data_IF_587649583392
#
_entry.id   IF_587649583392
#
_cell.length_a   1.000
_cell.length_b   1.000
_cell.length_c   1.000
_cell.angle_alpha   90.00
_cell.angle_beta   90.00
_cell.angle_gamma   90.00
#
_symmetry.space_group_name_H-M   'P 1'
#
loop_
_entity.id
_entity.type
_entity.pdbx_description
1 polymer ?
#
# COMPACT_ATOMS: atom_id res chain seq x y z
N UNK A 1 19.04 -26.06 -19.22
CA UNK A 1 17.44 -25.27 -18.85
C UNK A 1 17.93 -24.89 -17.45
N UNK A 2 18.31 -23.96 -17.23
CA UNK A 2 18.34 -22.70 -16.23
C UNK A 2 17.01 -22.82 -15.07
N UNK A 3 17.10 -23.86 -13.92
CA UNK A 3 16.13 -23.67 -12.65
C UNK A 3 16.63 -22.26 -12.06
N UNK A 4 15.60 -22.01 -11.20
CA UNK A 4 15.60 -20.65 -10.07
C UNK A 4 14.44 -21.31 -9.33
N UNK A 5 14.58 -21.04 -8.22
CA UNK A 5 13.44 -21.22 -6.89
C UNK A 5 11.80 -20.77 -6.88
N UNK A 6 12.19 -19.16 -7.35
CA UNK A 6 10.64 -18.34 -7.43
C UNK A 6 10.93 -17.26 -8.51
N UNK A 7 9.83 -17.62 -9.85
CA UNK A 7 9.64 -16.44 -10.75
C UNK A 7 8.73 -15.39 -10.42
N UNK A 8 8.60 -14.02 -10.82
CA UNK A 8 7.84 -13.21 -10.30
C UNK A 8 7.42 -12.09 -11.33
N UNK A 9 6.31 -12.96 -12.03
CA UNK A 9 5.83 -11.74 -13.43
C UNK A 9 4.93 -10.40 -13.05
N UNK A 10 5.92 -9.58 -13.41
CA UNK A 10 5.84 -8.04 -13.06
C UNK A 10 6.42 -7.27 -12.02
N UNK A 11 7.19 -5.99 -12.87
CA UNK A 11 8.19 -5.62 -11.96
C UNK A 11 7.17 -4.48 -11.49
N UNK A 12 6.09 -4.34 -11.14
CA UNK A 12 5.47 -3.23 -10.31
C UNK A 12 5.40 -3.04 -8.69
N UNK A 13 4.83 -2.46 -7.45
CA UNK A 13 5.22 -1.98 -6.47
C UNK A 13 4.51 -3.13 -5.79
N UNK A 14 3.94 -3.94 -6.08
CA UNK A 14 3.69 -4.94 -5.92
C UNK A 14 4.38 -6.52 -5.93
N UNK A 15 4.95 -6.84 -7.22
CA UNK A 15 5.73 -7.86 -7.50
C UNK A 15 7.40 -7.91 -6.91
N UNK A 16 7.61 -6.14 -7.23
CA UNK A 16 8.99 -5.63 -6.45
C UNK A 16 8.77 -6.51 -4.87
N UNK A 17 7.84 -5.68 -4.02
CA UNK A 17 7.71 -6.08 -2.53
C UNK A 17 7.54 -7.85 -2.64
N UNK A 18 6.93 -8.58 -3.57
CA UNK A 18 7.24 -10.01 -2.55
C UNK A 18 8.20 -10.59 -3.69
N UNK A 19 8.99 -10.23 -4.42
CA UNK A 19 10.52 -11.00 -4.51
C UNK A 19 11.11 -10.33 -3.65
N UNK A 20 11.40 -9.16 -3.26
CA UNK A 20 12.03 -8.91 -2.46
C UNK A 20 11.77 -9.76 -0.94
N UNK A 21 10.43 -10.06 -0.60
CA UNK A 21 10.10 -10.75 0.57
C UNK A 21 10.98 -12.12 0.41
N UNK A 22 10.81 -12.94 -0.93
CA UNK A 22 10.99 -14.09 -1.29
C UNK A 22 12.91 -13.92 -1.51
N UNK A 23 13.46 -13.13 -1.69
CA UNK A 23 14.90 -13.07 -1.64
C UNK A 23 15.19 -12.92 -0.39
N UNK A 24 14.76 -12.29 0.78
CA UNK A 24 14.93 -11.98 2.21
C UNK A 24 15.11 -13.47 2.56
N UNK A 25 14.30 -14.41 2.32
CA UNK A 25 13.73 -15.78 2.79
C UNK A 25 15.19 -16.66 2.12
N UNK A 26 16.19 -16.29 1.70
CA UNK A 26 17.08 -16.66 0.76
C UNK A 26 16.71 -17.59 -0.32
N UNK A 27 15.63 -17.51 -1.27
CA UNK A 27 15.07 -17.72 -2.13
C UNK A 27 15.92 -17.14 -3.45
N UNK A 28 16.16 -17.73 -4.43
CA UNK A 28 16.91 -17.24 -5.70
C UNK A 28 15.39 -17.15 -6.82
N UNK A 29 15.36 -15.62 -7.06
CA UNK A 29 14.07 -14.75 -7.32
C UNK A 29 14.22 -14.43 -8.95
N UNK A 30 14.02 -14.76 -9.92
CA UNK A 30 13.85 -14.29 -11.00
C UNK A 30 12.98 -13.10 -11.28
N UNK A 31 12.57 -12.37 -11.65
CA UNK A 31 11.54 -11.48 -12.13
C UNK A 31 11.14 -11.05 -13.51
N UNK A 32 10.38 -11.43 -14.40
CA UNK A 32 10.11 -10.43 -15.51
C UNK A 32 9.04 -9.69 -15.44
N UNK A 33 9.71 -8.73 -16.91
CA UNK A 33 8.94 -7.57 -16.72
C UNK A 33 8.53 -7.10 -18.43
N UNK A 34 7.96 -7.04 -18.71
CA UNK A 34 7.52 -6.92 -19.98
C UNK A 34 7.48 -5.58 -20.96
N UNK A 35 7.30 -4.51 -19.87
CA UNK A 35 8.03 -3.23 -20.47
C UNK A 35 9.36 -2.99 -19.85
N UNK A 36 10.49 -2.27 -20.80
CA UNK A 36 11.95 -1.40 -20.50
C UNK A 36 12.39 -1.69 -19.43
N UNK A 37 11.03 -0.77 -17.96
CA UNK A 37 11.78 0.19 -17.33
C UNK A 37 10.47 -1.13 -16.25
N UNK A 38 10.79 -1.03 -14.77
CA UNK A 38 10.00 -1.77 -13.62
C UNK A 38 9.04 -0.01 -13.56
N UNK A 39 8.10 -0.54 -12.75
CA UNK A 39 7.21 0.20 -12.37
C UNK A 39 6.41 1.05 -13.15
N UNK A 40 6.51 1.14 -14.83
CA UNK A 40 5.87 1.65 -15.57
C UNK A 40 4.54 1.45 -15.57
N UNK A 41 3.59 0.67 -15.24
CA UNK A 41 2.28 0.62 -15.15
C UNK A 41 1.63 1.08 -14.32
N UNK A 42 0.60 0.49 -13.45
CA UNK A 42 -0.27 0.98 -12.55
C UNK A 42 0.77 1.83 -11.30
N UNK A 43 1.89 1.29 -11.11
CA UNK A 43 2.68 1.83 -9.83
C UNK A 43 3.13 3.54 -10.22
N UNK A 44 3.24 3.70 -11.35
CA UNK A 44 3.57 5.13 -12.11
C UNK A 44 2.21 6.20 -12.13
N UNK A 45 0.94 5.56 -11.88
CA UNK A 45 0.14 6.03 -12.27
C UNK A 45 -1.06 6.05 -11.40
N UNK A 46 -0.97 6.92 -10.13
CA UNK A 46 -2.15 6.77 -8.93
C UNK A 46 -0.89 8.25 -8.14
N UNK A 47 -1.84 8.09 -7.39
CA UNK A 47 -2.19 9.26 -5.91
C UNK A 47 -0.80 9.18 -5.36
N UNK A 48 0.20 8.35 -5.20
CA UNK A 48 1.21 8.12 -3.91
C UNK A 48 0.60 9.02 -2.84
N UNK A 49 -0.52 8.12 -2.30
CA UNK A 49 -1.06 8.63 -1.14
C UNK A 49 -0.95 7.39 -0.18
N UNK A 50 -0.14 7.48 0.92
CA UNK A 50 0.01 6.24 1.82
C UNK A 50 -1.19 6.42 3.04
N UNK A 51 -2.26 5.80 2.19
CA UNK A 51 -3.70 5.65 3.10
C UNK A 51 -3.42 5.26 4.36
N UNK A 52 -4.75 5.69 5.06
CA UNK A 52 -4.50 5.94 6.46
C UNK A 52 -5.50 4.24 6.98
N UNK A 53 -6.31 3.94 6.22
CA UNK A 53 -7.36 2.46 5.83
C UNK A 53 -8.48 2.75 6.40
N UNK A 54 -9.22 4.41 6.25
CA UNK A 54 -10.42 4.47 7.28
C UNK A 54 -11.56 4.11 6.18
N UNK A 55 -11.57 3.97 4.83
CA UNK A 55 -13.19 3.93 3.97
C UNK A 55 -13.06 2.27 3.86
N UNK A 56 -12.01 1.34 3.89
CA UNK A 56 -12.40 -0.04 3.59
C UNK A 56 -13.21 -0.62 4.61
N UNK A 57 -13.89 -1.75 3.91
CA UNK A 57 -14.85 -2.52 4.77
C UNK A 57 -14.22 -2.89 5.97
N UNK A 58 -14.39 -2.83 7.04
CA UNK A 58 -13.71 -3.63 8.32
C UNK A 58 -13.66 -5.22 8.08
N UNK A 59 -12.28 -5.95 8.35
CA UNK A 59 -12.18 -7.18 8.87
C UNK A 59 -11.50 -7.70 6.71
N UNK A 60 -11.98 -6.74 5.98
CA UNK A 60 -11.22 -7.17 4.53
C UNK A 60 -9.95 -6.97 4.59
N UNK A 61 -9.43 -7.52 3.40
CA UNK A 61 -7.96 -7.78 3.43
C UNK A 61 -7.29 -5.96 3.21
N UNK A 62 -8.21 -5.40 2.35
CA UNK A 62 -7.60 -4.20 1.90
C UNK A 62 -7.82 -2.93 3.83
N UNK A 63 -8.72 -3.11 4.62
CA UNK A 63 -8.29 -2.90 5.97
C UNK A 63 -7.27 -3.22 6.61
N UNK A 64 -7.29 -4.66 6.45
CA UNK A 64 -5.80 -5.35 7.43
C UNK A 64 -4.41 -4.61 6.02
N UNK A 65 -4.75 -5.04 5.28
CA UNK A 65 -2.95 -5.04 4.67
C UNK A 65 -2.68 -3.37 4.24
N UNK A 66 -3.93 -2.59 4.57
CA UNK A 66 -3.42 -0.76 4.58
C UNK A 66 -3.09 -0.27 5.99
N UNK A 67 -3.66 -0.62 7.02
CA UNK A 67 -3.02 -0.26 8.44
C UNK A 67 -1.46 -1.08 8.40
N UNK A 68 -1.65 -2.17 8.66
CA UNK A 68 0.14 -3.08 8.30
C UNK A 68 0.59 -2.75 7.85
N UNK A 69 0.36 -2.29 6.59
CA UNK A 69 1.46 -1.79 5.19
C UNK A 69 1.55 -0.27 5.51
N UNK A 70 0.79 0.72 5.85
CA UNK A 70 1.26 1.91 6.48
C UNK A 70 2.54 2.20 6.93
N UNK A 71 2.22 1.59 8.29
CA UNK A 71 3.23 1.26 9.43
C UNK A 71 4.35 0.91 8.53
N UNK A 72 4.66 0.22 8.05
CA UNK A 72 5.50 -0.47 7.30
C UNK A 72 6.45 0.07 6.69
N UNK A 73 5.69 0.86 5.37
CA UNK A 73 6.00 1.89 4.58
C UNK A 73 6.92 3.07 5.09
N UNK A 74 5.96 3.49 6.45
CA UNK A 74 6.83 4.88 6.63
C UNK A 74 8.27 4.32 7.44
N UNK A 75 8.44 3.19 7.87
CA UNK A 75 9.23 3.03 8.56
C UNK A 75 10.75 1.95 7.49
N UNK A 76 9.80 1.91 6.29
CA UNK A 76 10.79 1.14 5.10
C UNK A 76 11.34 2.58 4.73
N UNK A 77 10.80 3.76 4.55
CA UNK A 77 11.18 5.15 3.89
C UNK A 77 11.77 5.96 4.50
N UNK A 78 11.70 5.58 5.90
CA UNK A 78 12.43 6.47 6.70
C UNK A 78 14.22 5.66 6.89
N UNK A 79 13.73 4.47 7.15
CA UNK A 79 15.31 3.52 6.47
C UNK A 79 15.80 3.35 5.55
N UNK A 80 15.35 3.63 4.75
CA UNK A 80 16.03 3.83 3.27
C UNK A 80 16.21 5.21 2.61
N UNK A 81 15.72 6.43 3.56
CA UNK A 81 16.00 7.54 2.90
C UNK A 81 14.58 7.91 1.83
N UNK A 82 13.45 7.00 1.47
CA UNK A 82 12.91 7.26 0.82
C UNK A 82 11.81 8.52 0.79
N UNK A 83 12.13 9.59 -0.24
CA UNK A 83 11.56 10.97 0.02
C UNK A 83 9.42 10.92 0.55
N UNK A 84 9.55 10.92 1.52
CA UNK A 84 7.92 10.76 1.70
C UNK A 84 7.52 11.97 2.71
N UNK A 85 6.20 12.60 2.68
CA UNK A 85 5.88 13.40 4.16
C UNK A 85 4.73 12.55 4.41
N UNK A 86 4.45 12.67 6.12
CA UNK A 86 3.16 12.55 6.81
C UNK A 86 2.49 13.76 7.15
N UNK A 87 1.55 14.40 5.73
CA UNK A 87 0.89 15.48 5.84
C UNK A 87 -0.45 15.43 6.41
N UNK A 88 -1.07 14.18 6.57
CA UNK A 88 -1.70 13.89 6.97
C UNK A 88 -3.30 14.02 5.93
N UNK A 89 -4.25 14.10 6.33
CA UNK A 89 -5.69 14.07 5.54
C UNK A 89 -7.14 14.67 6.04
N UNK A 90 -7.55 15.48 5.58
CA UNK A 90 -8.74 16.17 5.85
C UNK A 90 -9.95 15.56 4.98
N UNK A 91 -10.79 15.29 5.25
CA UNK A 91 -12.26 14.59 4.83
C UNK A 91 -13.15 15.88 5.28
N UNK A 92 -13.87 16.43 4.41
CA UNK A 92 -15.03 17.68 4.50
C UNK A 92 -16.23 17.37 4.36
N UNK A 93 -17.61 17.86 4.75
CA UNK A 93 -18.49 17.98 4.66
C UNK A 93 -18.41 19.09 3.83
N UNK A 94 -19.10 19.37 2.51
CA UNK A 94 -19.03 20.66 2.16
C UNK A 94 -20.85 21.14 2.14
N UNK A 95 -21.79 19.96 2.26
CA UNK A 95 -23.36 20.35 3.26
C UNK A 95 -23.39 19.45 4.22
N UNK A 96 -24.83 20.33 4.34
CA UNK A 96 -25.17 19.58 6.03
C UNK A 96 -25.50 17.84 5.87
N UNK A 97 -26.07 17.80 4.78
CA UNK A 97 -26.21 16.36 4.03
C UNK A 97 -25.50 14.99 3.79
N UNK A 98 -23.98 15.92 4.27
CA UNK A 98 -22.67 14.88 4.13
C UNK A 98 -22.52 14.63 5.76
N UNK A 99 -22.85 15.35 6.91
CA UNK A 99 -22.49 15.40 8.11
C UNK A 99 -22.58 13.51 8.40
N UNK A 100 -23.48 12.78 8.02
CA UNK A 100 -23.82 11.49 8.46
C UNK A 100 -22.72 11.28 7.87
N UNK A 101 -21.83 10.93 6.91
CA UNK A 101 -21.34 10.20 5.75
C UNK A 101 -19.84 10.51 7.10
N UNK A 102 -19.60 11.41 7.45
CA UNK A 102 -18.13 11.53 8.52
C UNK A 102 -18.44 10.77 9.70
N UNK A 103 -19.72 11.07 10.27
CA UNK A 103 -19.77 9.80 11.46
C UNK A 103 -19.16 8.48 10.78
N UNK A 104 -19.78 8.32 9.51
CA UNK A 104 -20.07 6.53 9.23
C UNK A 104 -18.58 6.38 8.83
N UNK A 105 -17.57 7.59 8.63
CA UNK A 105 -16.27 7.02 8.33
C UNK A 105 -15.23 6.77 9.33
N UNK A 106 -15.56 7.95 10.20
CA UNK A 106 -15.10 8.09 11.70
C UNK A 106 -15.86 6.04 12.47
N UNK A 107 -16.67 6.03 12.80
CA UNK A 107 -17.16 4.20 12.66
C UNK A 107 -16.18 3.53 12.23
N UNK A 108 -15.65 3.15 10.57
CA UNK A 108 -15.29 2.46 9.83
C UNK A 108 -13.69 2.38 10.35
N UNK A 109 -13.44 3.44 10.29
CA UNK A 109 -12.15 4.07 11.02
C UNK A 109 -11.53 3.45 12.29
N UNK A 110 -12.43 3.77 13.20
CA UNK A 110 -12.21 2.66 14.27
C UNK A 110 -12.05 1.48 14.76
N UNK A 111 -13.45 0.92 13.78
CA UNK A 111 -13.44 -0.57 13.05
C UNK A 111 -12.51 -1.45 12.25
N UNK A 112 -11.76 -0.16 11.88
CA UNK A 112 -10.02 -1.22 11.02
C UNK A 112 -8.66 -0.33 12.28
N UNK A 113 -8.96 -0.32 13.29
CA UNK A 113 -7.64 0.24 14.33
C UNK A 113 -7.20 1.81 13.88
N UNK A 114 -8.16 2.14 13.21
CA UNK A 114 -7.49 3.62 13.45
C UNK A 114 -8.19 4.85 13.66
N UNK A 115 -7.40 5.38 14.57
CA UNK A 115 -7.67 6.48 15.62
C UNK A 115 -7.65 7.82 14.73
N UNK A 116 -8.48 8.45 14.60
CA UNK A 116 -8.74 9.91 14.42
C UNK A 116 -8.86 11.18 15.41
#
# INVERSE_FOLDING_TARGET
>A
MDQVDAVVVGAGVVGLAVARQLALAGREVLILEAAARFGTGASARNSEVIHAGIHYPPGSLKARLCVRGRERLYGFCAARAIAHRRCEKLIVATTDAELPGLARVAATARANGVEL
#
